data_IF_456548174484
#
_entry.id   IF_456548174484
#
_cell.length_a   1.000
_cell.length_b   1.000
_cell.length_c   1.000
_cell.angle_alpha   90.00
_cell.angle_beta   90.00
_cell.angle_gamma   90.00
#
_symmetry.space_group_name_H-M   'P 1'
#
loop_
_entity.id
_entity.type
_entity.pdbx_description
1 polymer ?
#
# COMPACT_ATOMS: atom_id res chain seq x y z
N UNK A 1 -26.51 20.38 -27.44
CA UNK A 1 -26.75 20.55 -26.23
C UNK A 1 -26.65 19.42 -25.09
N UNK A 2 -27.68 18.91 -24.33
CA UNK A 2 -27.95 18.38 -23.57
C UNK A 2 -27.32 16.79 -23.58
N UNK A 3 -27.28 16.38 -24.46
CA UNK A 3 -26.44 14.94 -24.99
C UNK A 3 -25.04 15.28 -24.41
N UNK A 4 -24.30 15.83 -24.81
CA UNK A 4 -22.55 16.12 -24.94
C UNK A 4 -22.46 16.10 -23.53
N UNK A 5 -23.38 17.52 -23.01
CA UNK A 5 -23.15 18.10 -21.12
C UNK A 5 -23.46 16.65 -20.45
N UNK A 6 -24.45 16.20 -20.86
CA UNK A 6 -24.56 14.41 -20.20
C UNK A 6 -23.39 13.79 -19.92
N UNK A 7 -22.94 13.58 -21.44
CA UNK A 7 -21.80 12.72 -21.57
C UNK A 7 -20.49 13.14 -20.68
N UNK A 8 -20.05 14.77 -21.03
CA UNK A 8 -19.43 15.12 -20.30
C UNK A 8 -19.12 14.64 -18.92
N UNK A 9 -20.40 14.53 -18.36
CA UNK A 9 -20.31 14.46 -16.25
C UNK A 9 -20.34 12.85 -16.50
N UNK A 10 -20.92 12.23 -17.16
CA UNK A 10 -20.65 10.62 -17.10
C UNK A 10 -18.99 10.20 -16.95
N UNK A 11 -18.78 10.90 -17.98
CA UNK A 11 -17.02 10.89 -17.92
C UNK A 11 -16.07 11.28 -17.14
N UNK A 12 -16.47 12.37 -16.37
CA UNK A 12 -16.20 12.76 -15.25
C UNK A 12 -15.89 12.30 -13.97
N UNK A 13 -17.35 11.74 -13.94
CA UNK A 13 -18.01 10.53 -12.86
C UNK A 13 -17.05 9.21 -12.85
N UNK A 14 -16.79 8.40 -14.57
CA UNK A 14 -16.32 7.61 -14.02
C UNK A 14 -14.86 7.79 -14.13
N UNK A 15 -13.90 8.94 -14.57
CA UNK A 15 -12.75 9.15 -14.59
C UNK A 15 -12.56 9.41 -12.63
N UNK A 16 -13.20 9.71 -12.14
CA UNK A 16 -13.63 9.94 -10.84
C UNK A 16 -13.49 8.76 -10.18
N UNK A 17 -14.41 8.13 -9.96
CA UNK A 17 -13.95 6.33 -9.54
C UNK A 17 -13.10 5.81 -9.93
N UNK A 18 -12.91 6.02 -11.20
CA UNK A 18 -11.20 5.14 -11.65
C UNK A 18 -10.13 5.71 -10.65
N UNK A 19 -10.35 6.96 -10.86
CA UNK A 19 -8.94 7.64 -10.03
C UNK A 19 -8.84 7.74 -8.75
N UNK A 20 -10.07 7.32 -7.85
CA UNK A 20 -10.13 6.93 -6.74
C UNK A 20 -9.91 5.45 -6.71
N UNK A 21 -9.96 4.49 -6.94
CA UNK A 21 -10.06 3.45 -6.96
C UNK A 21 -8.32 2.93 -7.40
N UNK A 22 -8.10 3.41 -8.29
CA UNK A 22 -6.58 3.39 -8.16
C UNK A 22 -5.36 3.89 -7.15
N UNK A 23 -5.89 5.00 -6.40
CA UNK A 23 -5.24 5.61 -5.44
C UNK A 23 -5.38 4.42 -4.12
N UNK A 24 -6.58 4.22 -4.05
CA UNK A 24 -6.88 3.15 -2.90
C UNK A 24 -6.24 1.80 -2.98
N UNK A 25 -6.03 1.42 -4.02
CA UNK A 25 -5.99 0.06 -4.44
C UNK A 25 -4.28 0.18 -5.01
N UNK A 26 -3.71 0.62 -5.18
CA UNK A 26 -2.31 0.80 -5.72
C UNK A 26 -1.62 1.78 -4.54
N UNK A 27 -1.35 3.27 -4.92
CA UNK A 27 -0.80 4.27 -4.45
C UNK A 27 -1.30 4.12 -2.81
N UNK A 28 -2.14 4.00 -1.91
CA UNK A 28 -2.19 4.18 -0.97
C UNK A 28 -0.43 2.92 -0.28
N UNK A 29 -1.16 1.29 -0.97
CA UNK A 29 -0.36 -0.08 -0.22
C UNK A 29 0.95 1.01 -0.56
N UNK A 30 1.63 1.12 -1.88
CA UNK A 30 2.62 2.10 -2.34
C UNK A 30 3.28 2.69 -1.30
N UNK A 31 2.99 3.45 -0.67
CA UNK A 31 3.08 4.56 -0.16
C UNK A 31 3.51 4.14 1.57
N UNK A 32 2.37 3.20 1.97
CA UNK A 32 2.38 2.29 3.25
C UNK A 32 3.68 1.50 3.84
N UNK A 33 3.86 1.32 2.16
CA UNK A 33 5.23 0.47 1.92
C UNK A 33 6.36 1.01 2.53
N UNK A 34 6.53 2.39 1.53
CA UNK A 34 7.88 3.17 1.97
C UNK A 34 7.80 3.79 3.12
N UNK A 35 6.54 3.95 3.81
CA UNK A 35 6.74 4.88 4.79
C UNK A 35 7.52 3.51 5.92
N UNK A 36 6.58 2.62 5.96
CA UNK A 36 7.14 2.00 6.95
C UNK A 36 8.76 0.96 6.83
N UNK A 37 9.02 1.00 5.69
CA UNK A 37 10.53 1.12 5.39
C UNK A 37 11.22 1.79 5.73
N UNK A 38 10.90 3.00 5.63
CA UNK A 38 11.64 4.30 6.40
C UNK A 38 11.75 4.25 7.97
N UNK A 39 10.20 4.31 8.33
CA UNK A 39 10.22 4.04 9.51
C UNK A 39 11.64 2.99 10.23
N UNK A 40 11.90 1.75 9.49
CA UNK A 40 12.52 0.59 9.92
C UNK A 40 13.92 1.09 9.83
N UNK A 41 14.44 1.92 9.02
CA UNK A 41 15.76 2.44 8.76
C UNK A 41 16.20 3.75 9.58
N UNK A 42 15.03 4.31 10.25
CA UNK A 42 15.54 4.86 11.74
C UNK A 42 14.96 4.17 13.37
N UNK A 43 15.41 3.07 12.48
CA UNK A 43 15.46 2.20 14.02
C UNK A 43 13.73 1.99 14.83
N UNK A 44 12.57 2.57 13.99
CA UNK A 44 11.43 2.12 14.69
C UNK A 44 10.84 1.16 14.24
N UNK A 45 11.51 -0.21 14.87
CA UNK A 45 11.16 -1.46 14.98
C UNK A 45 9.61 -1.73 15.74
N UNK A 46 8.64 -0.63 15.14
CA UNK A 46 7.35 -1.01 15.85
C UNK A 46 6.67 -2.25 14.82
N UNK A 47 5.72 -3.06 16.11
CA UNK A 47 5.12 -4.19 15.34
C UNK A 47 4.06 -4.16 14.24
N UNK A 48 4.56 -2.91 13.56
CA UNK A 48 3.36 -2.59 12.58
C UNK A 48 3.67 -4.11 11.08
N UNK A 49 2.63 -3.98 10.42
CA UNK A 49 2.56 -5.00 9.44
C UNK A 49 1.97 -4.14 8.16
N UNK A 50 2.17 -4.93 6.90
CA UNK A 50 1.49 -4.44 5.84
C UNK A 50 0.16 -4.80 6.01
N UNK A 51 -0.74 -4.58 5.89
CA UNK A 51 -2.00 -5.25 5.31
C UNK A 51 -1.96 -5.66 3.95
N UNK A 52 -2.33 -7.29 3.92
CA UNK A 52 -2.52 -8.04 2.62
C UNK A 52 -4.18 -7.84 2.10
N UNK A 53 -4.19 -7.04 1.36
CA UNK A 53 -5.95 -6.39 1.33
C UNK A 53 -5.73 -6.97 -0.87
N UNK A 54 -5.15 -7.79 -1.31
CA UNK A 54 -5.36 -7.62 -2.50
C UNK A 54 -4.55 -9.18 -2.90
N UNK A 55 -5.45 -9.93 -3.61
CA UNK A 55 -5.05 -11.34 -4.47
C UNK A 55 -3.99 -11.05 -5.67
N UNK A 56 -3.31 -9.95 -5.82
CA UNK A 56 -2.21 -9.36 -7.11
C UNK A 56 -0.86 -9.04 -6.79
N UNK A 57 -0.36 -8.41 -6.99
CA UNK A 57 0.97 -8.18 -6.71
C UNK A 57 1.31 -7.25 -5.98
N UNK A 58 0.38 -6.45 -5.48
CA UNK A 58 0.39 -5.71 -4.33
C UNK A 58 0.38 -6.45 -3.13
N UNK A 59 -0.71 -7.40 -3.00
CA UNK A 59 -0.71 -8.67 -2.13
C UNK A 59 0.82 -9.25 -1.57
N UNK A 60 1.32 -10.40 -2.84
CA UNK A 60 2.69 -10.75 -2.59
C UNK A 60 3.34 -10.02 -2.21
N UNK A 61 4.14 -8.51 -2.64
CA UNK A 61 4.33 -7.34 -1.90
C UNK A 61 4.72 -7.09 -0.17
N UNK A 62 3.27 -7.09 -0.08
CA UNK A 62 2.75 -7.13 1.39
C UNK A 62 3.09 -8.44 1.86
N UNK A 63 3.01 -9.43 1.78
CA UNK A 63 3.37 -10.65 2.25
C UNK A 63 4.42 -10.61 2.20
N UNK A 64 5.46 -10.48 1.20
CA UNK A 64 7.02 -10.86 1.16
C UNK A 64 7.80 -9.79 1.97
N UNK A 65 7.05 -8.61 2.27
CA UNK A 65 7.82 -7.11 3.00
C UNK A 65 7.51 -7.52 4.64
N UNK A 66 6.55 -8.25 5.02
CA UNK A 66 6.31 -8.79 6.76
C UNK A 66 7.07 -10.24 6.49
N UNK A 67 7.72 -10.61 6.17
CA UNK A 67 8.36 -11.84 5.79
C UNK A 67 10.06 -11.49 5.75
N UNK A 68 10.23 -9.78 5.52
CA UNK A 68 11.12 -9.42 5.64
C UNK A 68 11.17 -8.67 7.25
N UNK A 69 10.35 -8.31 7.16
CA UNK A 69 10.11 -7.63 8.64
C UNK A 69 10.48 -9.09 9.99
N UNK A 70 9.73 -10.51 10.10
CA UNK A 70 9.97 -11.03 11.03
C UNK A 70 11.13 -11.33 11.02
N UNK A 71 11.97 -11.82 10.15
CA UNK A 71 13.69 -11.86 9.95
C UNK A 71 14.23 -10.87 10.94
N UNK A 72 14.39 -9.84 10.36
CA UNK A 72 14.80 -8.54 10.92
C UNK A 72 14.69 -8.46 12.16
N UNK A 73 13.53 -8.71 12.90
CA UNK A 73 12.87 -8.63 14.50
C UNK A 73 13.53 -9.90 14.86
N UNK A 74 13.59 -11.33 14.53
CA UNK A 74 14.26 -12.06 14.94
C UNK A 74 15.64 -11.99 15.01
N UNK A 75 16.57 -11.66 13.86
CA UNK A 75 17.92 -10.83 13.96
C UNK A 75 18.10 -9.96 15.48
N UNK A 76 17.52 -8.76 15.48
CA UNK A 76 17.38 -7.91 16.33
C UNK A 76 17.35 -8.84 18.23
N UNK A 77 16.52 -9.68 17.73
CA UNK A 77 16.52 -10.10 19.25
C UNK A 77 17.59 -11.14 19.79
N UNK A 78 17.79 -11.91 18.81
CA UNK A 78 19.15 -12.94 18.80
C UNK A 78 20.26 -12.06 19.43
N UNK A 79 20.40 -10.56 18.76
CA UNK A 79 21.85 -9.67 18.83
C UNK A 79 21.44 -9.30 20.45
N UNK A 80 20.52 -9.00 21.19
CA UNK A 80 20.17 -8.50 22.69
C UNK A 80 20.40 -9.62 23.87
N UNK A 81 20.61 -10.64 23.24
CA UNK A 81 21.08 -12.09 23.98
C UNK A 81 22.28 -12.37 24.19
#
# INVERSE_FOLDING_TARGET
MVLLVGLFFAAALISGVLAASITRSISEPILDASKLANELVHGNFRKKRLPIQSKNELGTLSQSFNELLDKLQEENKNSKD
#
